data_IF_988453191285
#
_entry.id   IF_988453191285
#
_cell.length_a   1.000
_cell.length_b   1.000
_cell.length_c   1.000
_cell.angle_alpha   90.00
_cell.angle_beta   90.00
_cell.angle_gamma   90.00
#
_symmetry.space_group_name_H-M   'P 1'
#
loop_
_entity.id
_entity.type
_entity.pdbx_description
1 polymer ?
#
# COMPACT_ATOMS: atom_id res chain seq x y z
N UNK A 1 -20.60 -2.97 7.51
CA UNK A 1 -19.19 -2.62 8.15
C UNK A 1 -18.86 -3.94 8.98
N UNK A 2 -17.78 -4.75 8.57
CA UNK A 2 -16.96 -5.44 9.16
C UNK A 2 -16.50 -5.05 10.36
N UNK A 3 -16.90 -5.02 11.65
CA UNK A 3 -16.00 -4.43 12.92
C UNK A 3 -14.75 -5.59 12.61
N UNK A 4 -14.23 -4.83 12.60
CA UNK A 4 -12.71 -5.54 12.77
C UNK A 4 -12.68 -5.16 14.13
N UNK A 5 -11.78 -6.03 14.84
CA UNK A 5 -11.99 -6.01 16.42
C UNK A 5 -11.27 -4.48 16.72
N UNK A 6 -11.81 -3.58 17.32
CA UNK A 6 -11.01 -2.34 17.72
C UNK A 6 -9.75 -2.69 18.83
N UNK A 7 -8.48 -2.35 18.15
CA UNK A 7 -7.51 -2.95 19.17
C UNK A 7 -7.62 -1.52 20.07
N UNK A 8 -7.68 -1.70 21.14
CA UNK A 8 -7.41 -0.61 22.19
C UNK A 8 -5.67 -0.01 21.98
N UNK A 9 -5.57 1.01 21.52
CA UNK A 9 -4.60 1.80 22.00
C UNK A 9 -3.67 1.60 22.77
N UNK A 10 -2.57 0.71 22.95
CA UNK A 10 -1.90 0.17 24.23
C UNK A 10 -2.12 1.58 24.99
N UNK A 11 -2.95 2.22 26.39
CA UNK A 11 -2.11 3.64 27.12
C UNK A 11 -1.14 3.19 27.71
N UNK A 12 -0.60 2.14 27.66
CA UNK A 12 0.73 2.16 28.23
C UNK A 12 2.40 2.66 27.27
N UNK A 13 3.51 2.14 28.13
CA UNK A 13 4.62 2.46 27.46
C UNK A 13 4.79 1.83 26.44
N UNK A 14 4.90 3.06 25.38
CA UNK A 14 5.05 2.98 23.22
C UNK A 14 6.09 2.06 23.55
N UNK A 15 7.44 1.82 24.17
CA UNK A 15 8.09 1.10 23.93
C UNK A 15 9.49 1.77 23.66
N UNK A 16 10.63 1.17 23.09
CA UNK A 16 11.77 2.04 23.37
C UNK A 16 11.75 2.19 21.31
N UNK A 17 11.82 3.53 20.90
CA UNK A 17 11.95 3.20 19.62
C UNK A 17 13.68 3.54 19.27
N UNK A 18 13.90 2.95 18.01
CA UNK A 18 14.84 3.00 17.55
C UNK A 18 15.26 4.11 16.91
N UNK A 19 15.87 5.38 17.43
CA UNK A 19 15.82 6.50 16.64
C UNK A 19 17.08 6.71 16.26
N UNK A 20 18.02 6.09 15.76
CA UNK A 20 19.26 6.39 15.32
C UNK A 20 19.36 6.64 13.76
N UNK A 21 18.25 5.80 12.60
CA UNK A 21 17.70 7.01 11.47
C UNK A 21 16.50 6.93 11.79
N UNK A 22 16.23 7.67 10.59
CA UNK A 22 14.68 7.57 9.86
C UNK A 22 14.27 6.48 9.94
N UNK A 23 14.84 5.52 8.61
CA UNK A 23 14.52 4.10 8.05
C UNK A 23 14.51 2.98 9.31
N UNK A 24 15.27 3.19 10.50
CA UNK A 24 15.35 2.33 11.42
C UNK A 24 14.13 2.39 12.64
N UNK A 25 13.59 3.74 12.49
CA UNK A 25 12.19 3.40 13.53
C UNK A 25 11.43 3.38 12.80
N UNK A 26 11.00 3.75 10.69
CA UNK A 26 10.25 3.06 10.18
C UNK A 26 9.82 1.74 10.32
N UNK A 27 11.43 1.10 10.55
CA UNK A 27 10.87 -0.21 10.54
C UNK A 27 10.44 -0.98 11.81
N UNK A 28 10.95 -0.64 13.18
CA UNK A 28 10.82 -0.73 13.91
C UNK A 28 9.27 -0.53 14.37
N UNK A 29 8.05 0.57 14.00
CA UNK A 29 7.06 1.16 13.64
C UNK A 29 6.70 -0.20 12.87
N UNK A 30 6.69 -0.72 11.75
CA UNK A 30 6.50 -1.90 11.15
C UNK A 30 6.55 -3.45 11.59
N UNK A 31 7.77 -3.58 12.71
CA UNK A 31 7.77 -4.74 13.66
C UNK A 31 6.64 -4.73 14.60
N UNK A 32 5.73 -3.74 15.09
CA UNK A 32 4.82 -4.00 15.51
C UNK A 32 3.77 -3.84 15.10
N UNK A 33 3.21 -3.87 13.81
CA UNK A 33 2.35 -3.98 12.68
C UNK A 33 2.53 -4.76 11.65
N UNK A 34 2.88 -5.95 11.78
CA UNK A 34 3.97 -6.42 11.09
C UNK A 34 2.63 -7.49 10.28
N UNK A 35 1.56 -8.20 11.04
CA UNK A 35 0.80 -8.83 10.44
C UNK A 35 -0.38 -7.46 9.69
N UNK A 36 -0.84 -6.94 10.28
CA UNK A 36 -1.68 -5.83 9.47
C UNK A 36 -0.91 -4.94 8.01
N UNK A 37 0.68 -4.86 7.88
CA UNK A 37 1.02 -4.63 7.04
C UNK A 37 1.14 -6.03 6.09
N UNK A 38 1.47 -7.21 6.16
CA UNK A 38 1.44 -8.40 5.35
C UNK A 38 0.10 -8.09 4.84
N UNK A 39 -1.26 -8.16 5.51
CA UNK A 39 -2.36 -8.29 4.72
C UNK A 39 -2.86 -7.38 4.11
N UNK A 40 -2.21 -5.94 4.14
CA UNK A 40 -2.41 -5.01 3.78
C UNK A 40 -1.75 -4.94 2.19
N UNK A 41 -0.62 -5.57 2.57
CA UNK A 41 0.22 -5.77 0.69
C UNK A 41 -0.39 -7.01 0.25
N UNK A 42 -0.39 -8.19 0.96
CA UNK A 42 -1.96 -9.17 0.26
C UNK A 42 -2.89 -9.05 -0.69
N UNK A 43 -3.70 -8.06 0.22
CA UNK A 43 -4.67 -7.74 -0.78
C UNK A 43 -5.00 -6.33 -1.53
N UNK A 44 -3.68 -5.63 -1.51
CA UNK A 44 -2.98 -4.75 -2.52
C UNK A 44 -2.86 -5.64 -3.80
N UNK A 45 -1.67 -6.59 -3.50
CA UNK A 45 -1.48 -7.48 -4.66
C UNK A 45 -2.88 -8.17 -5.14
N UNK A 46 -3.50 -8.89 -4.86
CA UNK A 46 -4.99 -9.21 -5.40
C UNK A 46 -5.56 -8.60 -5.80
N UNK A 47 -5.92 -6.85 -5.49
CA UNK A 47 -6.65 -6.01 -5.98
C UNK A 47 -5.84 -5.75 -7.19
N UNK A 48 -4.94 -5.50 -7.46
CA UNK A 48 -3.63 -4.91 -8.88
C UNK A 48 -3.81 -6.02 -9.67
N UNK A 49 -3.66 -6.99 -9.38
CA UNK A 49 -3.52 -8.25 -9.95
C UNK A 49 -5.01 -8.80 -10.67
N UNK A 50 -6.10 -8.81 -9.74
CA UNK A 50 -7.20 -9.05 -10.79
C UNK A 50 -7.71 -7.99 -11.54
N UNK A 51 -7.38 -6.68 -11.31
CA UNK A 51 -7.67 -5.48 -11.91
C UNK A 51 -6.81 -5.95 -13.76
N UNK A 52 -5.93 -6.58 -13.46
CA UNK A 52 -4.66 -6.80 -14.58
C UNK A 52 -5.74 -7.55 -15.70
N UNK A 53 -5.91 -8.85 -14.74
CA UNK A 53 -6.76 -10.00 -15.09
C UNK A 53 -7.61 -9.96 -15.82
N UNK A 54 -8.59 -9.19 -15.26
CA UNK A 54 -10.00 -8.76 -15.76
C UNK A 54 -9.60 -8.23 -17.59
N UNK A 55 -8.72 -7.46 -17.57
CA UNK A 55 -8.68 -6.69 -19.14
C UNK A 55 -8.31 -8.31 -20.13
N UNK A 56 -7.51 -9.21 -19.75
CA UNK A 56 -7.02 -10.23 -20.05
C UNK A 56 -8.01 -11.32 -20.32
N UNK A 57 -8.67 -11.66 -19.47
CA UNK A 57 -10.15 -12.01 -19.91
C UNK A 57 -11.43 -11.55 -20.48
N UNK A 58 -11.21 -10.24 -20.75
CA UNK A 58 -12.24 -9.47 -21.49
C UNK A 58 -11.59 -10.03 -22.88
N UNK A 59 -10.33 -9.57 -23.00
CA UNK A 59 -9.33 -10.05 -24.60
C UNK A 59 -9.31 -11.55 -24.80
N UNK A 60 -9.45 -12.51 -24.27
CA UNK A 60 -10.24 -13.32 -24.48
C UNK A 60 -11.94 -14.44 -24.35
N UNK A 61 -12.61 -13.16 -23.61
CA UNK A 61 -14.26 -13.47 -24.34
C UNK A 61 -14.01 -12.88 -26.02
N UNK A 62 -13.40 -12.27 -25.88
CA UNK A 62 -13.59 -11.23 -27.05
C UNK A 62 -13.19 -12.64 -28.25
N UNK A 63 -11.56 -13.58 -28.25
CA UNK A 63 -11.24 -13.76 -28.96
C UNK A 63 -11.68 -15.52 -29.35
N UNK A 64 -12.50 -15.63 -27.95
CA UNK A 64 -12.66 -17.38 -27.81
C UNK A 64 -14.43 -17.11 -28.43
N UNK A 65 -14.73 -16.11 -27.80
CA UNK A 65 -16.32 -16.29 -27.47
C UNK A 65 -16.60 -15.24 -28.86
N UNK A 66 -16.90 -14.27 -29.54
CA UNK A 66 -17.05 -13.58 -29.91
C UNK A 66 -16.76 -13.69 -31.58
N UNK A 67 -15.28 -13.54 -31.70
CA UNK A 67 -15.14 -14.07 -32.68
C UNK A 67 -15.16 -15.38 -33.88
N UNK A 68 -14.86 -16.95 -32.72
CA UNK A 68 -15.33 -17.90 -33.12
C UNK A 68 -17.15 -18.19 -32.82
N UNK A 69 -18.17 -17.45 -32.45
CA UNK A 69 -18.90 -17.03 -32.76
C UNK A 69 -19.90 -18.41 -31.26
N UNK A 70 -19.09 -18.70 -30.67
CA UNK A 70 -19.16 -19.70 -29.41
C UNK A 70 -19.41 -19.25 -28.46
N UNK A 71 -20.79 -19.51 -28.17
CA UNK A 71 -21.85 -18.76 -27.08
C UNK A 71 -21.16 -19.38 -25.62
N UNK A 72 -20.97 -20.99 -25.62
CA UNK A 72 -20.64 -21.46 -24.26
C UNK A 72 -18.98 -20.74 -24.12
N UNK A 73 -18.06 -20.05 -24.89
CA UNK A 73 -16.77 -19.91 -24.60
C UNK A 73 -17.22 -18.69 -24.06
N UNK A 74 -17.78 -18.24 -24.31
CA UNK A 74 -18.03 -16.42 -24.63
C UNK A 74 -18.92 -16.20 -22.60
N UNK A 75 -20.04 -16.96 -22.18
CA UNK A 75 -20.36 -17.60 -21.02
C UNK A 75 -18.98 -17.53 -19.97
N UNK A 76 -18.30 -18.61 -20.32
CA UNK A 76 -17.36 -18.85 -19.29
C UNK A 76 -16.47 -17.54 -19.52
N UNK A 77 -16.02 -16.62 -19.95
CA UNK A 77 -15.18 -15.86 -19.94
C UNK A 77 -16.10 -14.53 -18.88
N UNK A 78 -17.09 -14.28 -19.12
CA UNK A 78 -17.83 -13.32 -18.65
C UNK A 78 -18.08 -14.00 -17.15
N UNK A 79 -17.90 -15.49 -17.22
CA UNK A 79 -18.28 -15.38 -15.29
C UNK A 79 -16.90 -15.59 -15.20
N UNK A 80 -15.73 -15.52 -15.44
CA UNK A 80 -14.68 -15.48 -15.14
C UNK A 80 -14.28 -13.48 -14.71
N UNK A 81 -14.44 -12.74 -16.04
CA UNK A 81 -15.13 -11.74 -15.74
C UNK A 81 -15.44 -11.17 -14.23
N UNK A 82 -16.65 -11.27 -14.20
CA UNK A 82 -17.57 -11.25 -13.06
C UNK A 82 -16.88 -11.57 -11.60
N UNK A 83 -16.10 -13.27 -11.53
CA UNK A 83 -15.21 -13.80 -10.28
C UNK A 83 -14.18 -12.41 -9.91
N UNK A 84 -13.40 -12.02 -11.22
CA UNK A 84 -12.26 -11.18 -10.91
C UNK A 84 -12.64 -9.98 -10.23
N UNK A 85 -13.71 -9.32 -11.20
CA UNK A 85 -14.86 -8.11 -10.36
C UNK A 85 -14.60 -8.15 -8.83
N UNK A 86 -15.74 -9.74 -8.52
CA UNK A 86 -15.96 -9.53 -7.10
C UNK A 86 -14.30 -9.64 -6.48
N UNK A 87 -13.43 -10.47 -6.93
CA UNK A 87 -12.28 -10.63 -6.14
C UNK A 87 -11.51 -9.59 -5.84
N UNK A 88 -11.95 -8.23 -7.37
CA UNK A 88 -11.08 -7.11 -6.78
C UNK A 88 -11.80 -6.25 -6.03
N UNK A 89 -13.30 -6.09 -6.06
CA UNK A 89 -14.17 -5.14 -4.95
C UNK A 89 -13.60 -5.52 -3.76
N UNK A 90 -13.62 -6.84 -3.42
CA UNK A 90 -13.65 -7.48 -1.69
C UNK A 90 -11.82 -7.10 -1.50
N UNK A 91 -11.23 -7.57 -2.57
CA UNK A 91 -9.62 -7.36 -2.13
C UNK A 91 -9.45 -5.67 -2.11
N UNK A 92 -9.83 -4.46 -3.11
CA UNK A 92 -9.89 -3.26 -2.39
C UNK A 92 -10.58 -2.43 -1.35
N UNK A 93 -11.84 -3.47 -0.84
CA UNK A 93 -12.18 -2.52 0.15
C UNK A 93 -11.77 -3.57 1.68
N UNK A 94 -10.91 -4.64 1.61
CA UNK A 94 -10.28 -5.02 3.11
C UNK A 94 -8.54 -4.44 2.82
N UNK A 95 -8.16 -3.80 1.56
CA UNK A 95 -6.99 -3.45 1.97
C UNK A 95 -7.30 -1.75 2.18
N UNK A 96 -8.27 -1.60 1.72
CA UNK A 96 -8.44 0.20 2.50
C UNK A 96 -9.03 -0.18 3.19
N UNK A 97 -9.41 -0.41 4.38
CA UNK A 97 -9.69 -0.89 6.01
C UNK A 97 -8.27 -0.98 5.99
N UNK A 98 -7.35 -2.11 6.62
CA UNK A 98 -6.12 -2.12 6.36
C UNK A 98 -4.78 -1.13 6.29
N UNK A 99 -5.17 -0.39 5.25
CA UNK A 99 -4.31 0.99 5.05
C UNK A 99 -4.77 1.64 5.96
N UNK A 100 -5.93 2.57 6.29
CA UNK A 100 -6.28 3.23 7.15
C UNK A 100 -6.04 2.72 8.69
N UNK A 101 -6.39 1.66 9.06
CA UNK A 101 -5.90 0.68 10.54
C UNK A 101 -4.16 1.03 10.49
N UNK A 102 -3.83 0.71 9.28
CA UNK A 102 -1.56 0.64 9.55
C UNK A 102 -1.52 2.26 9.73
N UNK A 103 -2.14 3.12 8.71
CA UNK A 103 -1.87 4.26 9.11
C UNK A 103 -2.14 5.02 10.35
N UNK A 104 -3.23 4.80 11.27
CA UNK A 104 -3.89 5.35 12.27
C UNK A 104 -2.91 4.80 13.55
N UNK A 105 -1.98 3.37 13.41
CA UNK A 105 -1.50 2.94 14.17
C UNK A 105 0.02 3.22 14.43
N UNK A 106 0.54 3.60 13.22
CA UNK A 106 1.87 4.16 13.24
C UNK A 106 1.64 5.33 13.40
N UNK A 107 0.42 6.15 12.94
CA UNK A 107 0.50 7.66 13.58
C UNK A 107 0.52 8.17 15.30
N UNK A 108 -0.68 6.98 15.65
CA UNK A 108 -0.99 6.96 17.58
C UNK A 108 0.27 6.72 17.94
N UNK A 109 0.61 5.77 17.35
CA UNK A 109 2.42 5.28 18.25
C UNK A 109 2.91 6.22 18.41
N UNK A 110 3.54 6.85 16.88
CA UNK A 110 3.90 7.92 16.88
C UNK A 110 3.89 8.84 17.75
N UNK A 111 2.49 9.46 17.56
CA UNK A 111 2.46 10.13 19.30
C UNK A 111 2.57 10.04 20.59
N UNK A 112 2.40 8.97 21.12
CA UNK A 112 2.42 8.04 21.76
C UNK A 112 4.13 8.38 22.61
N UNK A 113 5.15 7.44 21.65
CA UNK A 113 6.19 7.93 21.77
C UNK A 113 6.72 9.55 22.55
N UNK A 114 6.33 10.64 21.45
CA UNK A 114 6.93 11.68 21.29
C UNK A 114 5.92 12.23 22.45
N UNK A 115 5.33 12.28 23.11
CA UNK A 115 4.21 12.43 24.27
C UNK A 115 4.77 11.62 25.69
N UNK A 116 5.63 10.43 25.62
CA UNK A 116 6.25 10.28 26.56
C UNK A 116 7.40 10.70 26.88
N UNK A 117 8.07 10.95 26.22
CA UNK A 117 9.19 11.80 26.32
C UNK A 117 9.02 13.06 26.56
N UNK A 118 8.37 14.01 26.15
CA UNK A 118 7.94 15.11 26.26
C UNK A 118 7.38 15.06 28.10
N UNK A 119 6.85 13.77 28.44
CA UNK A 119 6.36 13.96 30.11
C UNK A 119 7.54 13.87 30.78
N UNK A 120 8.74 12.73 30.39
CA UNK A 120 9.96 12.43 31.07
C UNK A 120 10.77 13.51 31.06
N UNK A 121 10.87 14.40 30.17
CA UNK A 121 11.83 15.94 30.03
C UNK A 121 11.40 17.00 30.87
N UNK A 122 10.12 16.58 31.21
CA UNK A 122 9.40 17.62 31.41
C UNK A 122 9.37 19.39 31.35
N UNK A 123 9.98 19.96 32.21
CA UNK A 123 9.73 22.38 32.10
C UNK A 123 10.82 22.15 30.86
N UNK A 124 12.09 21.30 31.25
CA UNK A 124 13.18 21.59 30.37
C UNK A 124 13.00 22.02 28.94
N UNK A 125 12.21 20.85 28.32
CA UNK A 125 12.24 21.31 27.02
C UNK A 125 11.17 22.38 26.40
N UNK A 126 10.42 22.90 27.59
CA UNK A 126 9.61 24.10 26.95
C UNK A 126 10.36 25.63 27.54
N UNK A 127 11.55 25.33 27.56
CA UNK A 127 12.27 26.79 27.90
C UNK A 127 13.14 26.41 26.50
N UNK A 128 13.58 26.04 25.98
CA UNK A 128 13.99 25.72 24.44
C UNK A 128 13.13 25.54 23.15
N UNK A 129 11.83 25.12 22.99
CA UNK A 129 10.95 24.92 22.06
C UNK A 129 9.23 25.56 22.39
N UNK A 130 8.94 26.54 22.04
CA UNK A 130 7.36 26.72 22.14
C UNK A 130 6.56 25.90 21.95
N UNK A 131 5.72 25.62 23.47
CA UNK A 131 4.70 24.52 23.14
C UNK A 131 3.84 24.25 22.24
N UNK A 132 3.68 25.19 21.32
CA UNK A 132 2.71 25.16 20.02
C UNK A 132 3.50 24.90 18.79
N UNK A 133 4.72 24.98 18.68
CA UNK A 133 5.74 24.65 17.79
C UNK A 133 5.78 22.71 17.73
N UNK A 134 5.61 22.36 19.15
CA UNK A 134 5.80 20.90 19.65
C UNK A 134 4.42 20.00 18.84
N UNK A 135 3.51 21.25 19.30
CA UNK A 135 1.97 20.25 18.98
C UNK A 135 2.12 20.24 17.65
N UNK A 136 2.16 21.37 16.66
CA UNK A 136 2.03 20.98 15.60
C UNK A 136 2.77 20.21 14.58
N UNK A 137 4.37 19.97 14.78
CA UNK A 137 5.19 18.98 14.55
C UNK A 137 4.62 18.03 14.29
N UNK A 138 5.04 17.58 16.21
CA UNK A 138 4.17 16.22 16.03
C UNK A 138 3.07 15.73 15.31
N UNK A 139 1.44 16.48 15.18
CA UNK A 139 0.67 16.12 14.77
C UNK A 139 0.38 15.68 12.97
N UNK A 140 1.57 17.14 12.37
CA UNK A 140 1.50 16.92 10.82
C UNK A 140 2.43 16.02 10.58
N UNK A 141 3.99 15.68 11.08
CA UNK A 141 5.07 14.60 11.00
C UNK A 141 4.14 13.17 11.63
N UNK A 142 3.83 13.19 12.18
CA UNK A 142 3.13 11.47 12.71
C UNK A 142 2.01 11.10 11.76
N UNK A 143 1.08 12.04 11.18
CA UNK A 143 0.56 11.85 10.08
C UNK A 143 1.26 11.47 8.74
N UNK A 144 2.49 11.84 8.60
CA UNK A 144 3.28 11.53 7.39
C UNK A 144 4.08 10.09 7.37
N UNK A 145 4.74 10.01 8.41
CA UNK A 145 4.88 8.67 9.41
C UNK A 145 3.96 7.64 8.98
N UNK A 146 2.78 7.70 9.86
CA UNK A 146 1.72 6.50 9.21
C UNK A 146 1.16 6.51 7.54
N UNK A 147 1.47 7.92 6.84
CA UNK A 147 0.91 7.56 5.31
C UNK A 147 1.89 6.98 4.92
N UNK A 148 3.29 7.04 5.36
CA UNK A 148 4.31 6.30 4.65
C UNK A 148 4.28 4.66 4.43
N UNK A 149 3.15 3.85 5.05
CA UNK A 149 2.68 2.70 5.23
C UNK A 149 2.24 2.13 4.11
N UNK A 150 1.08 3.11 3.33
CA UNK A 150 0.08 3.26 3.16
C UNK A 150 0.82 2.88 1.47
N UNK A 151 1.70 4.13 1.45
CA UNK A 151 2.45 4.14 0.25
C UNK A 151 3.50 2.88 -0.30
N UNK A 152 3.88 2.23 0.52
CA UNK A 152 4.42 0.66 1.03
C UNK A 152 3.87 -0.27 0.50
N UNK A 153 2.67 -0.28 0.87
CA UNK A 153 1.95 -1.47 0.66
C UNK A 153 1.42 -1.32 -1.37
N UNK A 154 0.90 0.11 -1.55
CA UNK A 154 1.14 0.12 -2.58
C UNK A 154 1.75 -0.07 -3.59
N UNK A 155 2.87 0.11 -3.43
CA UNK A 155 3.82 0.02 -4.24
C UNK A 155 4.91 -1.74 -4.07
N UNK A 156 4.69 -2.17 -3.35
CA UNK A 156 4.94 -4.01 -3.63
C UNK A 156 3.70 -3.94 -4.53
N UNK A 157 2.15 -3.45 -4.18
CA UNK A 157 1.06 -3.99 -5.37
C UNK A 157 1.56 -3.76 -6.44
N UNK A 158 1.89 -2.67 -7.04
CA UNK A 158 2.10 -1.87 -8.24
C UNK A 158 3.62 -3.18 -8.88
N UNK A 159 4.25 -2.99 -8.21
CA UNK A 159 5.68 -4.23 -8.86
C UNK A 159 4.91 -5.61 -9.06
N UNK A 160 4.14 -6.20 -8.07
CA UNK A 160 3.42 -7.63 -8.64
C UNK A 160 2.67 -7.56 -9.86
N UNK A 161 1.63 -6.11 -9.88
CA UNK A 161 0.76 -5.81 -11.28
C UNK A 161 2.09 -5.86 -12.43
N UNK A 162 2.52 -5.01 -12.59
CA UNK A 162 3.95 -4.45 -13.36
C UNK A 162 4.26 -6.55 -13.85
N UNK A 163 4.72 -6.86 -13.12
CA UNK A 163 5.07 -8.35 -13.06
C UNK A 163 4.48 -9.34 -14.46
N UNK A 164 3.10 -9.23 -13.65
CA UNK A 164 2.07 -10.16 -13.95
C UNK A 164 1.71 -9.72 -15.23
N UNK A 165 1.43 -8.10 -15.92
CA UNK A 165 1.40 -7.61 -17.14
C UNK A 165 2.21 -8.06 -17.81
N UNK A 166 3.82 -7.35 -17.39
CA UNK A 166 4.49 -7.98 -18.59
C UNK A 166 5.08 -9.63 -18.85
N UNK A 167 4.13 -10.25 -18.07
CA UNK A 167 4.29 -11.88 -18.42
C UNK A 167 3.47 -12.19 -19.87
N UNK A 168 2.05 -11.34 -19.49
CA UNK A 168 1.05 -11.74 -19.83
C UNK A 168 1.17 -11.06 -21.17
N UNK A 169 1.99 -10.02 -21.48
CA UNK A 169 2.29 -9.58 -22.54
C UNK A 169 3.18 -10.16 -23.42
N UNK A 170 4.32 -10.79 -22.86
CA UNK A 170 5.58 -11.46 -23.33
C UNK A 170 5.08 -12.86 -23.88
N UNK A 171 3.75 -13.42 -23.05
CA UNK A 171 3.23 -14.96 -24.02
C UNK A 171 2.13 -13.87 -24.96
N UNK A 172 1.73 -13.17 -25.57
CA UNK A 172 0.85 -12.61 -26.25
C UNK A 172 2.15 -11.99 -27.89
N UNK A 173 2.45 -11.33 -27.30
CA UNK A 173 4.14 -10.58 -27.87
C UNK A 173 5.07 -9.92 -27.26
N UNK A 174 6.47 -10.85 -27.39
CA UNK A 174 7.92 -10.51 -27.13
C UNK A 174 8.25 -9.04 -27.03
N UNK A 175 7.73 -8.18 -28.17
CA UNK A 175 8.06 -7.21 -28.05
C UNK A 175 7.18 -6.25 -27.44
N UNK A 176 5.88 -6.33 -27.29
CA UNK A 176 4.96 -5.56 -26.18
C UNK A 176 5.52 -5.90 -24.99
N UNK A 177 5.61 -7.23 -24.51
CA UNK A 177 6.14 -7.75 -23.19
C UNK A 177 7.41 -6.75 -22.80
N UNK A 178 8.35 -6.78 -23.52
CA UNK A 178 9.73 -6.47 -23.16
C UNK A 178 9.90 -4.78 -23.18
N UNK A 179 8.83 -4.13 -24.41
CA UNK A 179 8.88 -2.12 -24.38
C UNK A 179 7.92 -2.01 -22.61
N UNK A 180 7.38 -2.97 -21.94
CA UNK A 180 6.59 -2.98 -20.63
C UNK A 180 7.06 -3.24 -19.60
N UNK A 181 8.29 -4.24 -19.72
CA UNK A 181 9.20 -4.23 -19.00
C UNK A 181 9.85 -3.95 -18.39
N UNK A 182 11.05 -3.16 -19.35
CA UNK A 182 11.81 -2.22 -19.56
C UNK A 182 11.35 -0.98 -19.84
N UNK A 183 10.63 -0.75 -20.06
CA UNK A 183 9.86 0.96 -20.28
C UNK A 183 9.52 1.72 -18.24
N UNK A 184 9.01 0.74 -18.05
CA UNK A 184 7.89 1.23 -16.70
C UNK A 184 9.70 1.25 -15.62
N UNK A 185 10.76 0.81 -15.56
CA UNK A 185 11.59 1.13 -14.98
C UNK A 185 12.67 2.38 -15.31
N UNK A 186 12.44 2.54 -16.75
CA UNK A 186 13.53 3.42 -17.19
C UNK A 186 12.28 5.01 -17.02
N UNK A 187 11.49 5.05 -17.60
CA UNK A 187 9.97 6.27 -16.88
C UNK A 187 10.38 6.43 -15.40
N UNK A 188 10.52 5.27 -14.60
CA UNK A 188 10.58 5.56 -13.47
C UNK A 188 11.65 5.91 -12.73
N UNK A 189 12.70 5.80 -13.45
CA UNK A 189 14.21 6.39 -12.92
C UNK A 189 14.28 7.85 -13.62
N UNK A 190 13.72 8.11 -14.41
CA UNK A 190 13.62 9.62 -15.11
C UNK A 190 12.86 10.54 -14.65
N UNK A 191 11.78 9.89 -14.07
CA UNK A 191 10.77 10.49 -13.03
C UNK A 191 11.57 10.99 -11.86
N UNK A 192 12.00 10.35 -11.11
CA UNK A 192 12.90 10.66 -9.73
C UNK A 192 13.57 11.88 -9.70
N UNK A 193 14.41 11.94 -10.61
CA UNK A 193 15.25 13.45 -10.54
C UNK A 193 14.30 14.72 -10.68
N UNK A 194 13.48 14.57 -11.31
CA UNK A 194 11.97 15.76 -11.95
C UNK A 194 11.91 15.96 -10.61
N UNK A 195 11.44 15.43 -9.63
CA UNK A 195 10.72 15.33 -8.46
C UNK A 195 11.47 15.63 -7.39
N UNK A 196 12.39 15.81 -7.80
CA UNK A 196 13.45 16.76 -6.27
C UNK A 196 13.18 17.98 -6.27
N UNK A 197 12.71 18.54 -5.04
CA UNK A 197 12.42 20.13 -5.35
C UNK A 197 13.84 20.91 -5.33
N UNK A 198 13.26 22.02 -6.51
CA UNK A 198 14.56 22.63 -6.29
C UNK A 198 14.99 23.12 -5.02
#
# INVERSE_FOLDING_TARGET
MLHLPYRELPVGDPGAPETGSPFRYLVWLARHQRWLLTLNALFGIGWMVSQALVWAAVGAAIDHGVEHHNAGSLFKWVAVVIVLGLVQAVCGALRHQLAVTNWMNATYRTIQVIGHHVAKTGPALTDEIPAGDVVNTVAADAMRIGGSFDSFARFMGAIVAWIVVSLILLATSIQLGLIVLLGVPILGSLTVPLMRPL
#
